data_IF_396168016121
#
_entry.id   IF_396168016121
#
_cell.length_a   1.000
_cell.length_b   1.000
_cell.length_c   1.000
_cell.angle_alpha   90.00
_cell.angle_beta   90.00
_cell.angle_gamma   90.00
#
_symmetry.space_group_name_H-M   'P 1'
#
loop_
_entity.id
_entity.type
_entity.pdbx_description
1 polymer ?
#
# COMPACT_ATOMS: atom_id res chain seq x y z
N UNK A 1 -37.38 -13.83 -69.51
CA UNK A 1 -39.26 -13.27 -69.50
C UNK A 1 -39.92 -14.14 -68.38
N UNK A 2 -41.07 -13.81 -68.62
CA UNK A 2 -42.53 -15.05 -68.21
C UNK A 2 -42.16 -16.50 -67.48
N UNK A 3 -42.44 -17.08 -66.83
CA UNK A 3 -43.20 -16.91 -65.49
C UNK A 3 -42.64 -18.21 -63.98
N UNK A 4 -43.11 -18.27 -63.28
CA UNK A 4 -44.05 -17.70 -62.43
C UNK A 4 -45.13 -19.31 -62.08
N UNK A 5 -45.17 -19.62 -60.85
CA UNK A 5 -46.11 -19.94 -59.98
C UNK A 5 -47.03 -21.49 -59.65
N UNK A 6 -47.17 -22.07 -58.36
CA UNK A 6 -47.90 -23.22 -57.99
C UNK A 6 -47.02 -23.88 -58.31
N UNK A 7 -47.22 -24.85 -56.69
CA UNK A 7 -48.35 -25.06 -55.58
C UNK A 7 -48.53 -26.80 -55.52
N UNK A 8 -48.99 -27.60 -54.49
CA UNK A 8 -49.34 -26.76 -52.89
C UNK A 8 -48.50 -28.01 -52.02
N UNK A 9 -48.15 -27.29 -50.63
CA UNK A 9 -48.83 -27.13 -49.63
C UNK A 9 -50.30 -28.37 -49.19
N UNK A 10 -48.77 -29.14 -48.48
CA UNK A 10 -49.63 -29.82 -47.43
C UNK A 10 -48.54 -30.18 -45.81
N UNK A 11 -49.44 -30.21 -44.73
CA UNK A 11 -49.87 -29.58 -43.48
C UNK A 11 -50.42 -29.90 -41.92
N UNK A 12 -50.31 -29.28 -41.60
CA UNK A 12 -50.77 -29.30 -39.89
C UNK A 12 -50.21 -30.33 -39.15
N UNK A 13 -49.80 -30.95 -37.71
CA UNK A 13 -50.48 -29.91 -36.48
C UNK A 13 -49.40 -29.60 -35.58
N UNK A 14 -50.22 -28.17 -34.83
CA UNK A 14 -49.00 -27.68 -33.71
C UNK A 14 -50.11 -27.90 -32.04
N UNK A 15 -49.56 -28.40 -31.07
CA UNK A 15 -49.92 -27.73 -30.16
C UNK A 15 -48.43 -27.97 -29.13
N UNK A 16 -48.05 -26.34 -28.30
CA UNK A 16 -48.27 -25.40 -27.55
C UNK A 16 -47.61 -26.21 -25.85
N UNK A 17 -47.68 -25.15 -25.41
CA UNK A 17 -48.17 -23.32 -25.15
C UNK A 17 -47.07 -23.27 -24.32
N UNK A 18 -46.84 -21.56 -23.92
CA UNK A 18 -47.79 -20.58 -23.80
C UNK A 18 -46.89 -19.02 -24.02
N UNK A 19 -47.48 -18.29 -24.50
CA UNK A 19 -46.90 -16.19 -24.58
C UNK A 19 -47.36 -16.19 -23.36
N UNK A 20 -47.18 -14.91 -22.60
CA UNK A 20 -46.85 -13.37 -23.39
C UNK A 20 -46.60 -11.98 -22.77
N UNK A 21 -45.41 -11.36 -23.25
CA UNK A 21 -45.12 -10.30 -22.50
C UNK A 21 -46.65 -9.07 -22.38
N UNK A 22 -45.72 -8.04 -21.45
CA UNK A 22 -46.39 -7.09 -21.35
C UNK A 22 -45.32 -5.27 -21.08
N UNK A 23 -46.00 -4.67 -21.16
CA UNK A 23 -45.02 -3.23 -21.50
C UNK A 23 -45.82 -2.27 -21.23
N UNK A 24 -45.62 -0.70 -21.03
CA UNK A 24 -46.04 0.11 -20.80
C UNK A 24 -44.98 1.03 -20.34
N UNK A 25 -44.48 2.19 -21.62
CA UNK A 25 -44.76 3.81 -21.52
C UNK A 25 -44.11 4.77 -20.01
N UNK A 26 -43.90 5.53 -20.53
CA UNK A 26 -43.40 6.51 -21.02
C UNK A 26 -43.72 7.88 -20.20
N UNK A 27 -42.69 9.02 -19.81
CA UNK A 27 -43.58 10.51 -20.53
C UNK A 27 -42.16 11.24 -20.10
N UNK A 28 -41.80 12.13 -21.06
CA UNK A 28 -41.31 13.27 -21.07
C UNK A 28 -39.98 13.53 -20.06
N UNK A 29 -39.16 14.13 -21.66
CA UNK A 29 -38.12 15.07 -21.57
C UNK A 29 -37.42 15.87 -20.55
N UNK A 30 -36.08 15.94 -20.25
CA UNK A 30 -35.15 16.76 -20.94
C UNK A 30 -34.21 16.81 -21.28
N UNK A 31 -33.95 17.23 -22.52
CA UNK A 31 -32.48 16.91 -23.24
C UNK A 31 -31.25 18.20 -23.37
N UNK A 32 -29.97 17.72 -22.71
CA UNK A 32 -29.19 19.25 -23.16
C UNK A 32 -27.51 18.54 -22.95
N UNK A 33 -27.17 17.83 -24.28
CA UNK A 33 -25.67 17.88 -24.67
C UNK A 33 -24.68 17.32 -23.86
N UNK A 34 -23.52 16.89 -24.52
CA UNK A 34 -22.71 15.84 -24.14
C UNK A 34 -21.13 17.21 -23.11
N UNK A 35 -21.07 16.33 -22.10
CA UNK A 35 -19.68 16.17 -21.76
C UNK A 35 -19.19 15.07 -21.05
N UNK A 36 -19.70 14.02 -21.65
CA UNK A 36 -18.88 12.76 -20.64
C UNK A 36 -17.56 12.68 -21.49
N UNK A 37 -16.13 13.57 -21.49
CA UNK A 37 -15.26 12.73 -21.70
C UNK A 37 -14.51 12.88 -19.85
N UNK A 38 -14.72 11.83 -19.09
CA UNK A 38 -13.96 11.28 -18.27
C UNK A 38 -13.92 9.83 -18.35
N UNK A 39 -12.42 9.39 -18.67
CA UNK A 39 -12.22 7.72 -18.78
C UNK A 39 -12.13 7.38 -17.31
N UNK A 40 -13.03 6.57 -16.91
CA UNK A 40 -12.99 6.19 -15.62
C UNK A 40 -12.16 5.11 -15.19
N UNK A 41 -11.56 5.94 -14.01
CA UNK A 41 -10.83 4.83 -12.74
C UNK A 41 -9.48 4.07 -12.60
N UNK A 42 -8.89 4.68 -12.53
CA UNK A 42 -7.75 3.11 -11.93
C UNK A 42 -8.59 2.95 -10.97
N UNK A 43 -9.15 1.04 -11.30
CA UNK A 43 -9.71 0.41 -10.08
C UNK A 43 -9.01 0.66 -8.88
N UNK A 44 -10.81 1.04 -8.18
CA UNK A 44 -10.10 1.33 -6.27
C UNK A 44 -10.10 -0.26 -5.83
N UNK A 45 -8.68 -0.04 -5.31
CA UNK A 45 -8.39 -1.38 -4.67
C UNK A 45 -9.61 -1.45 -3.32
N UNK A 46 -9.97 -2.77 -3.55
CA UNK A 46 -10.65 -3.29 -2.30
C UNK A 46 -10.36 -3.90 -0.94
N UNK A 47 -8.93 -2.98 -1.04
CA UNK A 47 -8.14 -2.73 0.34
C UNK A 47 -7.64 -1.60 0.71
N UNK A 48 -8.58 -0.91 0.47
CA UNK A 48 -8.51 1.07 0.47
C UNK A 48 -9.09 1.66 2.01
N UNK A 49 -9.07 2.30 2.58
CA UNK A 49 -9.31 2.50 3.83
C UNK A 49 -10.47 3.21 3.63
N UNK A 50 -11.72 2.88 4.67
CA UNK A 50 -13.08 3.23 4.21
C UNK A 50 -13.32 5.15 4.23
N UNK A 51 -13.86 5.34 3.48
CA UNK A 51 -14.41 6.91 3.53
C UNK A 51 -13.33 7.60 3.13
N UNK A 52 -12.33 7.38 1.99
CA UNK A 52 -11.34 7.76 1.50
C UNK A 52 -11.65 8.55 0.45
N UNK A 53 -11.20 9.75 -0.01
CA UNK A 53 -11.38 10.56 -1.08
C UNK A 53 -9.95 10.70 -2.09
N UNK A 54 -10.34 9.53 -2.55
CA UNK A 54 -8.70 9.24 -3.84
C UNK A 54 -8.43 9.85 -4.66
N UNK A 55 -6.87 10.01 -4.86
CA UNK A 55 -6.40 10.71 -4.98
C UNK A 55 -6.51 12.44 -4.97
N UNK A 56 -6.95 12.64 -3.52
CA UNK A 56 -7.02 14.00 -3.08
C UNK A 56 -5.88 14.14 -2.27
N UNK A 57 -5.50 15.68 -1.90
CA UNK A 57 -4.75 15.68 -0.80
C UNK A 57 -5.58 17.04 -0.20
N UNK A 58 -5.47 16.88 1.39
CA UNK A 58 -6.25 18.20 2.39
C UNK A 58 -5.67 19.47 2.33
N UNK A 59 -6.11 20.60 1.68
CA UNK A 59 -4.96 21.95 1.56
C UNK A 59 -6.09 22.87 1.50
N UNK A 60 -5.94 23.69 2.79
CA UNK A 60 -6.49 25.11 2.78
C UNK A 60 -8.01 24.77 3.19
N UNK A 61 -8.31 23.42 3.61
CA UNK A 61 -9.64 22.71 4.56
C UNK A 61 -10.48 22.30 3.00
N UNK A 62 -9.91 22.34 1.91
CA UNK A 62 -10.45 21.99 0.93
C UNK A 62 -9.63 19.95 0.21
N UNK A 63 -10.02 19.23 -0.54
CA UNK A 63 -9.77 17.84 -0.73
C UNK A 63 -9.27 18.14 -2.20
N UNK A 64 -8.36 18.19 -2.57
CA UNK A 64 -7.78 18.69 -3.63
C UNK A 64 -6.93 17.81 -4.68
N UNK A 65 -7.58 17.09 -5.73
CA UNK A 65 -7.22 16.26 -6.94
C UNK A 65 -5.46 16.55 -7.67
N UNK A 66 -4.95 15.31 -7.15
CA UNK A 66 -3.49 15.73 -7.81
C UNK A 66 -3.63 14.53 -8.87
N UNK A 67 -4.32 14.45 -9.50
CA UNK A 67 -4.10 13.49 -11.26
C UNK A 67 -4.20 12.05 -10.80
N UNK A 68 -3.50 11.04 -12.16
CA UNK A 68 -3.50 9.80 -12.00
C UNK A 68 -2.19 9.47 -11.21
N UNK A 69 -1.19 10.63 -10.93
CA UNK A 69 0.18 10.20 -10.57
C UNK A 69 0.56 9.88 -9.36
N UNK A 70 -0.37 10.27 -8.11
CA UNK A 70 -0.54 10.55 -7.22
C UNK A 70 0.53 11.20 -6.02
N UNK A 71 1.29 10.32 -4.67
CA UNK A 71 2.38 11.52 -4.06
C UNK A 71 3.56 10.61 -4.59
N UNK A 72 4.33 11.36 -4.24
CA UNK A 72 6.02 10.91 -3.68
C UNK A 72 6.70 11.08 -2.33
N UNK A 73 6.95 9.44 -1.73
CA UNK A 73 7.69 9.56 -0.67
C UNK A 73 9.14 9.89 -1.38
N UNK A 74 9.74 10.95 -0.56
CA UNK A 74 11.24 11.27 -0.67
C UNK A 74 11.66 11.97 0.48
N UNK A 75 12.79 11.95 0.75
CA UNK A 75 13.37 11.84 1.88
C UNK A 75 12.41 11.90 3.42
N UNK A 76 11.27 11.78 3.05
CA UNK A 76 10.83 11.25 4.74
C UNK A 76 9.31 12.03 4.23
N UNK A 77 9.53 12.78 3.09
CA UNK A 77 8.34 14.48 2.82
C UNK A 77 7.43 13.48 1.75
N UNK A 78 6.13 13.94 1.88
CA UNK A 78 5.35 13.93 0.99
C UNK A 78 5.26 14.42 0.06
N UNK A 79 5.59 14.46 -1.38
CA UNK A 79 5.22 15.33 -2.66
C UNK A 79 4.33 15.22 -3.03
N UNK A 80 3.96 16.24 -3.48
CA UNK A 80 2.75 16.33 -4.82
C UNK A 80 3.03 17.23 -5.92
N UNK A 81 2.23 16.83 -6.59
CA UNK A 81 2.59 17.34 -8.06
C UNK A 81 2.30 19.02 -8.34
N UNK A 82 2.99 20.20 -8.20
CA UNK A 82 3.12 20.92 -7.56
C UNK A 82 1.77 22.01 -8.59
N UNK A 83 1.61 21.71 -9.82
CA UNK A 83 0.61 22.11 -11.29
C UNK A 83 -0.81 21.92 -10.11
N UNK A 84 -1.15 20.75 -10.51
CA UNK A 84 -2.88 20.25 -9.83
C UNK A 84 -2.68 20.95 -8.22
N UNK A 85 -2.05 20.85 -7.39
CA UNK A 85 -2.11 21.17 -6.17
C UNK A 85 -2.23 23.03 -6.10
N UNK A 86 -1.85 23.94 -7.02
CA UNK A 86 -1.49 25.33 -6.77
C UNK A 86 -2.46 26.03 -7.88
N UNK A 87 -2.81 25.14 -8.99
CA UNK A 87 -3.81 25.69 -9.64
C UNK A 87 -5.11 25.80 -9.37
N UNK A 88 -5.65 24.70 -8.08
CA UNK A 88 -6.41 24.51 -7.24
C UNK A 88 -6.59 25.56 -6.50
N UNK A 89 -5.36 25.89 -6.14
CA UNK A 89 -5.83 27.14 -5.16
C UNK A 89 -5.28 28.18 -5.83
N UNK A 90 -5.54 28.25 -7.01
CA UNK A 90 -6.07 29.46 -7.41
C UNK A 90 -4.03 30.28 -8.13
N UNK A 91 -3.04 29.70 -8.53
CA UNK A 91 -2.10 30.34 -9.01
C UNK A 91 -2.03 29.70 -10.18
N UNK A 92 -1.91 31.22 -10.75
CA UNK A 92 -1.12 30.57 -12.48
C UNK A 92 0.12 30.01 -11.93
N UNK A 93 0.42 28.83 -12.56
CA UNK A 93 2.25 28.11 -12.64
C UNK A 93 2.30 28.32 -14.07
N UNK A 94 4.14 28.59 -13.76
CA UNK A 94 4.62 29.29 -14.93
C UNK A 94 6.14 28.46 -14.61
N UNK A 95 6.44 27.84 -15.43
CA UNK A 95 8.19 27.20 -15.68
C UNK A 95 8.78 28.07 -16.55
N UNK A 96 10.14 28.40 -16.39
CA UNK A 96 10.56 28.79 -17.13
C UNK A 96 11.03 27.71 -18.28
N UNK A 97 12.18 28.05 -19.14
CA UNK A 97 12.59 27.37 -20.31
C UNK A 97 13.25 25.87 -19.96
N UNK A 98 13.93 25.79 -18.95
CA UNK A 98 14.57 24.87 -18.56
C UNK A 98 14.06 23.98 -17.03
N UNK A 99 12.86 24.13 -16.80
CA UNK A 99 12.27 23.85 -15.71
C UNK A 99 13.01 23.88 -14.72
N UNK A 100 13.80 24.83 -14.36
CA UNK A 100 14.89 25.25 -13.44
C UNK A 100 13.66 26.03 -11.93
N UNK A 101 13.22 27.24 -12.65
CA UNK A 101 12.16 27.94 -11.73
C UNK A 101 10.97 27.86 -12.50
N UNK A 102 9.81 27.50 -11.28
CA UNK A 102 8.37 27.44 -11.52
C UNK A 102 7.80 28.65 -10.66
N UNK A 103 7.65 29.76 -11.08
CA UNK A 103 6.27 31.31 -10.70
C UNK A 103 5.13 30.39 -10.28
N UNK A 104 4.32 30.49 -9.03
CA UNK A 104 3.21 30.46 -8.86
C UNK A 104 3.05 31.90 -8.54
N UNK A 105 1.99 32.55 -9.18
CA UNK A 105 1.13 33.81 -8.82
C UNK A 105 -0.09 33.89 -9.28
N UNK A 106 -0.47 34.28 -7.79
CA UNK A 106 -2.37 34.18 -7.42
C UNK A 106 -3.28 35.70 -7.43
N UNK A 107 -2.28 36.51 -7.81
CA UNK A 107 -2.16 38.28 -7.71
C UNK A 107 -2.10 38.54 -6.39
N UNK A 108 -2.33 37.90 -5.54
CA UNK A 108 -1.41 38.36 -4.01
C UNK A 108 -0.35 37.88 -3.38
N UNK A 109 0.15 36.53 -3.72
CA UNK A 109 1.48 35.88 -3.48
C UNK A 109 2.08 35.73 -4.88
N UNK A 110 3.27 35.87 -4.53
CA UNK A 110 4.39 35.77 -5.84
C UNK A 110 5.27 34.53 -5.20
N UNK A 111 5.54 33.29 -5.63
CA UNK A 111 6.66 32.50 -5.12
C UNK A 111 7.57 32.05 -6.82
N UNK A 112 8.68 31.59 -6.67
CA UNK A 112 9.67 30.79 -7.05
C UNK A 112 10.05 29.94 -6.23
N UNK A 113 9.33 28.93 -6.82
CA UNK A 113 10.06 27.40 -6.54
C UNK A 113 11.56 27.11 -7.42
N UNK A 114 12.62 26.68 -7.04
CA UNK A 114 14.10 25.88 -7.82
C UNK A 114 13.68 24.78 -7.54
N UNK A 115 13.97 24.40 -8.76
CA UNK A 115 13.57 22.72 -9.22
C UNK A 115 15.52 21.89 -9.10
N UNK A 116 15.16 21.28 -8.07
CA UNK A 116 17.03 20.56 -7.71
C UNK A 116 17.30 21.13 -6.61
N UNK A 117 16.74 22.17 -6.09
CA UNK A 117 17.00 22.73 -4.86
C UNK A 117 15.86 22.47 -3.82
N UNK A 118 16.11 22.58 -2.19
CA UNK A 118 15.21 22.76 -1.48
C UNK A 118 15.07 23.70 -0.60
N UNK A 119 14.80 24.54 -1.46
CA UNK A 119 14.77 26.05 -1.76
C UNK A 119 13.33 26.74 -2.76
N UNK A 120 12.71 27.39 -2.04
CA UNK A 120 11.84 28.57 -2.60
C UNK A 120 11.72 30.13 -1.89
N UNK A 121 11.54 30.92 -2.92
CA UNK A 121 11.68 32.03 -1.98
C UNK A 121 10.26 32.70 -2.45
N UNK A 122 9.36 33.35 -1.71
CA UNK A 122 8.16 33.77 -1.57
C UNK A 122 8.21 35.52 -1.79
N UNK A 123 7.03 36.45 -2.18
CA UNK A 123 6.79 37.76 -1.55
C UNK A 123 4.99 37.75 -1.22
N UNK A 124 4.57 38.04 -0.72
CA UNK A 124 3.23 38.68 -0.32
C UNK A 124 3.40 40.53 -0.53
N UNK A 125 1.97 40.38 -1.45
CA UNK A 125 1.53 42.00 -1.87
C UNK A 125 0.09 42.04 -0.99
N UNK A 126 -0.27 41.27 0.24
CA UNK A 126 -1.61 41.29 0.81
C UNK A 126 -0.69 42.17 1.90
N UNK A 127 -1.86 43.70 2.24
CA UNK A 127 -1.37 44.20 3.45
C UNK A 127 -1.25 43.48 4.58
N UNK A 128 -1.70 42.42 5.38
CA UNK A 128 -1.74 41.81 6.63
C UNK A 128 -0.71 40.64 6.67
N UNK A 129 -0.29 40.70 5.26
CA UNK A 129 0.95 39.80 5.38
C UNK A 129 2.28 39.87 4.58
N UNK A 130 2.61 41.36 4.09
CA UNK A 130 3.48 41.57 3.48
C UNK A 130 5.57 41.47 4.13
N UNK A 131 5.55 40.28 3.16
CA UNK A 131 6.56 40.29 3.50
C UNK A 131 8.10 39.93 2.52
N UNK A 132 9.02 40.82 2.00
CA UNK A 132 10.00 41.05 1.14
C UNK A 132 10.57 39.36 1.18
N UNK A 133 11.68 39.10 -0.12
CA UNK A 133 11.82 37.67 -0.59
C UNK A 133 12.77 36.89 0.67
N UNK A 134 12.04 36.00 1.14
CA UNK A 134 12.92 34.98 1.82
C UNK A 134 13.24 33.74 1.39
N UNK A 135 14.35 33.06 1.31
CA UNK A 135 14.62 31.83 1.20
C UNK A 135 14.42 30.57 2.04
N UNK A 136 13.57 29.52 1.89
CA UNK A 136 12.91 28.49 2.87
C UNK A 136 12.89 27.43 1.98
N UNK A 137 12.94 27.20 3.38
CA UNK A 137 13.63 25.47 3.29
C UNK A 137 12.65 24.38 3.52
N UNK A 138 12.12 23.16 3.17
CA UNK A 138 11.51 22.43 3.26
C UNK A 138 11.89 20.85 3.86
N UNK A 139 13.06 20.70 3.71
CA UNK A 139 13.75 19.39 4.24
C UNK A 139 13.48 18.26 2.97
N UNK A 140 13.28 19.30 1.84
CA UNK A 140 13.32 17.66 0.63
C UNK A 140 13.95 18.52 -0.55
N UNK A 141 14.20 18.39 -1.37
CA UNK A 141 14.24 19.53 -2.78
C UNK A 141 13.22 19.04 -3.65
N UNK A 142 12.68 20.36 -4.37
CA UNK A 142 11.60 20.29 -5.42
C UNK A 142 12.61 19.13 -6.65
N UNK A 143 11.89 18.25 -6.82
CA UNK A 143 11.96 17.24 -8.36
C UNK A 143 11.44 16.97 -9.39
N UNK A 144 11.55 16.60 -10.45
CA UNK A 144 10.86 16.50 -11.56
C UNK A 144 10.78 14.61 -11.66
N UNK A 145 10.20 14.16 -12.33
CA UNK A 145 9.22 12.46 -11.75
C UNK A 145 8.43 12.62 -12.96
N UNK A 146 8.32 11.53 -14.31
CA UNK A 146 7.52 12.15 -15.58
C UNK A 146 7.14 13.06 -15.68
N UNK A 147 7.98 14.14 -16.03
CA UNK A 147 7.55 14.84 -17.08
C UNK A 147 6.46 16.04 -16.00
N UNK A 148 6.31 15.76 -14.28
CA UNK A 148 5.75 16.40 -13.43
C UNK A 148 6.76 16.72 -12.24
N UNK A 149 6.22 17.97 -11.51
CA UNK A 149 7.04 18.58 -10.84
C UNK A 149 6.50 18.51 -9.44
N UNK A 150 7.09 17.64 -8.17
CA UNK A 150 6.72 17.72 -7.37
C UNK A 150 7.70 18.37 -6.31
N UNK A 151 6.77 18.85 -5.11
CA UNK A 151 7.17 20.03 -4.21
C UNK A 151 6.89 19.03 -2.63
N UNK A 152 7.45 19.48 -1.46
CA UNK A 152 6.76 19.13 -0.43
C UNK A 152 5.54 19.62 0.04
N UNK A 153 4.55 18.52 0.46
CA UNK A 153 3.18 19.48 0.92
C UNK A 153 3.83 20.47 1.45
N UNK A 154 3.89 20.43 2.43
CA UNK A 154 4.07 21.82 3.25
C UNK A 154 4.84 23.01 3.18
N UNK A 155 5.15 23.31 2.01
CA UNK A 155 5.35 24.64 0.81
C UNK A 155 3.95 25.12 1.51
N UNK A 156 2.59 24.36 1.01
CA UNK A 156 1.59 25.46 1.34
C UNK A 156 1.46 25.83 2.72
N UNK A 157 2.00 25.08 4.05
CA UNK A 157 1.87 25.82 5.55
C UNK A 157 3.04 26.83 5.46
N UNK A 158 3.88 26.64 4.60
CA UNK A 158 4.75 27.93 4.55
C UNK A 158 4.47 29.33 3.95
N UNK A 159 3.48 28.94 2.49
CA UNK A 159 2.95 29.93 1.29
C UNK A 159 1.99 30.80 2.32
N UNK A 160 1.14 30.12 3.02
CA UNK A 160 0.21 30.72 3.62
C UNK A 160 0.01 31.09 4.78
N UNK A 161 1.49 30.95 5.45
CA UNK A 161 1.94 31.06 6.60
C UNK A 161 0.47 30.36 7.88
N UNK A 162 0.49 29.96 7.62
CA UNK A 162 -0.25 28.47 8.99
C UNK A 162 -0.45 27.47 8.55
N UNK A 163 0.33 26.64 9.89
CA UNK A 163 0.72 25.14 10.09
C UNK A 163 -0.47 24.33 9.85
N UNK A 164 -1.76 24.80 9.91
CA UNK A 164 -3.06 23.72 9.57
C UNK A 164 -3.37 24.06 8.05
N UNK A 165 -2.67 24.48 7.09
CA UNK A 165 -3.43 24.71 6.06
C UNK A 165 -3.43 23.32 5.10
N UNK A 166 -2.12 22.26 5.58
CA UNK A 166 -2.42 20.75 5.21
C UNK A 166 -3.03 20.11 6.18
N UNK A 167 -3.74 19.96 6.05
CA UNK A 167 -4.73 19.06 6.81
C UNK A 167 -3.95 17.36 6.76
N UNK A 168 -4.91 16.24 7.82
CA UNK A 168 -4.66 15.02 7.91
C UNK A 168 -5.70 14.52 6.63
N UNK A 169 -4.88 13.21 5.63
CA UNK A 169 -5.23 12.40 5.31
C UNK A 169 -4.85 11.43 4.57
N UNK A 170 -5.89 9.71 3.65
CA UNK A 170 -5.35 9.13 3.42
C UNK A 170 -4.77 9.64 1.72
N UNK A 171 -3.99 9.34 1.19
CA UNK A 171 -3.74 9.07 -0.33
C UNK A 171 -2.93 7.70 -0.44
N UNK A 172 -2.55 7.89 -2.25
CA UNK A 172 -1.86 6.54 -2.61
C UNK A 172 -0.84 7.22 -3.17
N UNK A 173 0.69 6.60 -2.77
CA UNK A 173 1.86 6.93 -3.49
C UNK A 173 1.57 6.43 -5.08
N UNK A 174 2.56 6.36 -6.06
CA UNK A 174 2.73 6.08 -7.38
C UNK A 174 2.72 4.71 -7.55
N UNK A 175 2.81 4.00 -6.65
CA UNK A 175 3.07 2.79 -6.70
C UNK A 175 1.58 1.60 -6.03
N UNK A 176 0.77 2.49 -5.64
CA UNK A 176 -0.60 2.73 -5.24
C UNK A 176 -0.69 2.07 -3.57
N UNK A 177 0.68 2.47 -2.85
CA UNK A 177 0.75 1.90 -2.00
C UNK A 177 -0.30 3.38 -0.81
N UNK A 178 -1.16 2.71 0.38
CA UNK A 178 -1.91 3.69 0.79
C UNK A 178 -0.71 4.27 1.91
N UNK A 179 -0.42 5.38 1.99
CA UNK A 179 -0.11 6.65 3.39
C UNK A 179 -0.70 7.17 4.00
N UNK A 180 -0.68 7.75 4.92
CA UNK A 180 -1.60 8.51 5.74
C UNK A 180 -0.74 9.99 6.11
N UNK A 181 -0.99 10.89 5.61
CA UNK A 181 -0.67 12.42 6.25
C UNK A 181 -1.10 12.79 7.64
N UNK A 182 -0.27 13.45 8.40
CA UNK A 182 -0.88 13.72 9.68
C UNK A 182 -0.64 15.34 9.27
N UNK A 183 -1.36 16.08 9.01
CA UNK A 183 -1.08 17.79 9.26
C UNK A 183 0.27 17.69 7.80
N UNK A 184 0.45 17.13 7.09
CA UNK A 184 1.35 17.25 5.92
C UNK A 184 2.62 16.25 6.05
N UNK A 185 2.60 16.18 7.35
CA UNK A 185 4.18 15.06 7.91
C UNK A 185 3.49 13.40 7.76
N UNK A 186 4.84 13.16 7.17
CA UNK A 186 4.28 11.32 6.81
C UNK A 186 4.38 10.45 8.17
N UNK A 187 3.16 10.07 8.25
CA UNK A 187 2.87 8.82 9.44
C UNK A 187 2.94 7.21 9.54
N UNK A 188 4.33 7.19 10.46
CA UNK A 188 4.64 5.87 11.08
C UNK A 188 4.25 5.74 12.43
N UNK A 189 4.47 4.06 12.04
CA UNK A 189 3.64 3.85 13.44
C UNK A 189 2.38 3.27 13.76
N UNK A 190 1.97 3.06 14.76
CA UNK A 190 0.47 3.46 15.04
C UNK A 190 -0.47 4.33 14.76
N UNK A 191 -1.83 4.58 14.26
CA UNK A 191 -2.23 5.65 14.07
C UNK A 191 -3.51 5.42 14.37
N UNK A 192 -4.40 6.33 15.44
CA UNK A 192 -5.93 6.18 15.61
C UNK A 192 -6.48 7.56 14.80
N UNK A 193 -7.06 6.67 13.89
CA UNK A 193 -7.87 7.61 12.92
C UNK A 193 -9.46 7.73 12.89
N UNK A 194 -10.27 8.63 13.05
CA UNK A 194 -11.64 8.27 12.88
C UNK A 194 -11.84 7.10 14.01
N UNK A 195 -11.82 7.27 15.08
CA UNK A 195 -11.69 6.27 16.08
C UNK A 195 -11.76 4.99 15.86
N UNK A 196 -10.26 4.59 15.12
CA UNK A 196 -9.60 3.16 13.71
C UNK A 196 -8.64 2.93 14.04
N UNK A 197 -7.77 1.82 14.67
CA UNK A 197 -6.53 2.29 14.74
C UNK A 197 -5.76 1.67 13.20
N UNK A 198 -4.84 2.16 12.86
CA UNK A 198 -4.04 1.58 11.40
C UNK A 198 -2.57 1.91 11.84
N UNK A 199 -1.69 0.78 11.06
CA UNK A 199 -0.26 1.00 11.18
C UNK A 199 0.49 1.20 10.00
N UNK A 200 1.44 2.15 10.45
CA UNK A 200 2.42 2.44 9.29
C UNK A 200 3.64 2.01 9.19
N UNK A 201 4.43 1.43 8.13
CA UNK A 201 5.79 0.95 8.69
C UNK A 201 6.39 1.92 8.79
N UNK A 202 7.82 1.87 8.27
CA UNK A 202 8.65 2.96 9.23
C UNK A 202 9.32 3.90 7.13
N UNK A 203 8.24 3.40 6.09
CA UNK A 203 8.53 4.21 5.12
C UNK A 203 7.09 4.87 5.06
N UNK A 204 6.10 5.14 5.63
CA UNK A 204 5.04 5.47 5.71
C UNK A 204 3.80 4.96 5.22
N UNK A 205 4.25 3.61 4.90
CA UNK A 205 2.96 2.64 4.24
C UNK A 205 2.08 1.74 5.24
N UNK A 206 0.82 1.74 4.85
CA UNK A 206 -0.28 1.02 5.31
C UNK A 206 -0.17 -0.56 5.49
N UNK A 207 -0.30 -0.82 6.56
CA UNK A 207 0.25 -2.57 6.26
C UNK A 207 -1.03 -2.88 6.86
N UNK A 208 -1.22 -4.66 6.28
CA UNK A 208 -2.37 -5.08 6.41
C UNK A 208 -2.05 -6.37 6.70
N UNK A 209 -2.94 -7.26 7.33
CA UNK A 209 -2.43 -9.00 7.55
C UNK A 209 -1.81 -8.39 9.03
N UNK A 210 -0.74 -9.46 9.41
CA UNK A 210 -0.48 -9.91 10.92
C UNK A 210 0.88 -8.56 11.11
N UNK A 211 0.37 -7.74 12.07
CA UNK A 211 1.94 -7.27 12.53
C UNK A 211 2.41 -7.35 13.94
N UNK A 212 4.17 -7.46 14.57
CA UNK A 212 4.22 -7.28 15.24
C UNK A 212 4.64 -6.42 15.76
N UNK A 213 4.28 -5.35 17.02
CA UNK A 213 4.90 -4.94 18.25
C UNK A 213 4.96 -4.69 19.73
N UNK A 214 5.98 -4.09 20.10
CA UNK A 214 6.74 -4.20 21.13
C UNK A 214 6.04 -6.08 21.86
N UNK A 215 6.72 -6.79 20.76
CA UNK A 215 6.71 -8.37 21.23
C UNK A 215 5.00 -8.83 21.11
N UNK A 216 4.21 -7.73 20.92
CA UNK A 216 2.27 -8.18 20.91
C UNK A 216 2.40 -8.08 19.42
N UNK A 217 1.12 -9.06 19.10
CA UNK A 217 0.61 -9.84 17.79
C UNK A 217 -0.51 -8.65 17.46
N UNK A 218 -0.61 -8.10 16.27
CA UNK A 218 -2.19 -7.55 15.78
C UNK A 218 -2.46 -7.63 14.19
N UNK A 219 -3.78 -7.68 14.40
CA UNK A 219 -4.23 -7.77 12.64
C UNK A 219 -5.11 -6.80 11.92
N UNK A 220 -4.29 -6.27 11.38
CA UNK A 220 -5.27 -5.24 10.32
C UNK A 220 -5.86 -5.78 9.10
N UNK A 221 -7.19 -5.77 9.09
CA UNK A 221 -8.00 -5.61 8.22
C UNK A 221 -7.76 -5.54 6.73
N UNK A 222 -8.24 -6.36 5.40
CA UNK A 222 -8.05 -5.92 4.14
C UNK A 222 -8.20 -4.14 4.18
N UNK A 223 -8.49 -3.27 4.83
CA UNK A 223 -9.08 -1.91 4.63
C UNK A 223 -7.90 -1.34 5.46
N UNK A 224 -7.17 -1.97 6.53
CA UNK A 224 -6.14 -1.28 7.44
C UNK A 224 -6.40 -1.39 8.50
N UNK A 225 -7.86 -0.92 8.78
CA UNK A 225 -8.60 -1.65 10.14
C UNK A 225 -7.87 -2.44 11.40
N UNK A 226 -7.17 -2.12 12.60
CA UNK A 226 -7.24 -3.27 13.58
C UNK A 226 -8.43 -3.83 13.85
N UNK A 227 -8.20 -5.24 13.83
CA UNK A 227 -9.16 -5.47 14.82
C UNK A 227 -8.97 -5.74 16.03
N UNK A 228 -9.65 -5.54 16.79
CA UNK A 228 -10.13 -5.98 18.00
C UNK A 228 -11.33 -6.52 18.81
N UNK A 229 -11.51 -7.08 19.91
CA UNK A 229 -12.46 -7.76 20.99
C UNK A 229 -13.08 -8.64 19.67
N UNK A 230 -12.40 -9.66 18.96
CA UNK A 230 -12.88 -10.05 17.78
C UNK A 230 -12.16 -11.28 17.39
N UNK A 231 -12.91 -12.11 16.44
CA UNK A 231 -11.76 -13.48 15.94
C UNK A 231 -11.62 -12.34 14.38
N UNK A 232 -10.00 -13.14 14.39
CA UNK A 232 -9.58 -12.43 12.87
C UNK A 232 -10.41 -13.18 11.91
N UNK A 233 -10.12 -13.02 10.70
CA UNK A 233 -10.12 -13.66 9.28
C UNK A 233 -9.80 -14.85 9.40
N UNK A 234 -8.56 -15.43 9.94
CA UNK A 234 -8.14 -16.38 9.94
C UNK A 234 -8.60 -17.21 11.35
N UNK A 235 -9.39 -17.00 12.34
CA UNK A 235 -9.42 -17.72 12.97
C UNK A 235 -9.02 -17.23 14.41
N UNK A 236 -8.01 -16.81 14.53
CA UNK A 236 -7.35 -16.35 16.05
C UNK A 236 -8.06 -15.37 16.87
N UNK A 237 -8.30 -15.22 18.07
CA UNK A 237 -8.66 -14.35 19.06
C UNK A 237 -8.24 -13.56 19.34
N UNK A 238 -8.11 -12.15 19.38
CA UNK A 238 -7.80 -10.91 19.44
C UNK A 238 -8.70 -9.99 20.71
N UNK A 239 -7.85 -9.86 21.74
CA UNK A 239 -8.90 -9.08 22.88
C UNK A 239 -9.03 -7.48 22.33
N UNK A 240 -9.66 -7.27 23.45
CA UNK A 240 -10.57 -5.81 23.25
C UNK A 240 -9.10 -4.35 22.58
N UNK A 241 -8.01 -4.87 22.66
CA UNK A 241 -7.01 -3.91 22.32
C UNK A 241 -5.93 -4.44 20.82
N UNK A 242 -7.23 -5.20 20.02
CA UNK A 242 -6.38 -5.76 19.29
C UNK A 242 -5.54 -7.04 19.24
N UNK A 243 -4.39 -7.42 20.59
CA UNK A 243 -3.72 -8.03 20.82
C UNK A 243 -4.28 -9.57 20.73
N UNK A 244 -3.21 -10.22 20.36
CA UNK A 244 -3.41 -11.96 20.27
C UNK A 244 -2.75 -12.39 21.36
N UNK A 245 -3.53 -13.45 21.82
CA UNK A 245 -3.64 -14.17 23.23
C UNK A 245 -2.91 -15.18 23.18
N UNK A 246 -1.40 -15.35 21.98
CA UNK A 246 -0.76 -16.74 21.86
C UNK A 246 -1.46 -17.80 21.68
N UNK A 247 -2.90 -18.39 21.76
CA UNK A 247 -3.46 -19.18 21.00
C UNK A 247 -3.49 -19.80 20.17
N UNK A 248 -3.69 -21.12 19.76
CA UNK A 248 -4.41 -21.43 18.31
C UNK A 248 -5.40 -21.00 18.05
N UNK A 249 -5.73 -20.88 16.85
CA UNK A 249 -7.13 -20.31 15.86
C UNK A 249 -8.14 -21.34 16.32
N UNK A 250 -9.72 -20.79 16.55
CA UNK A 250 -10.54 -21.29 17.89
C UNK A 250 -11.32 -22.54 16.99
N UNK A 251 -11.24 -22.90 15.52
CA UNK A 251 -12.11 -23.91 14.78
C UNK A 251 -11.00 -25.05 14.10
N UNK A 252 -10.77 -25.98 14.97
CA UNK A 252 -11.05 -27.41 14.15
C UNK A 252 -11.68 -28.43 15.15
N UNK A 253 -12.78 -27.82 15.18
CA UNK A 253 -13.82 -28.94 15.42
C UNK A 253 -15.30 -28.54 14.83
N UNK A 254 -15.47 -29.48 14.10
CA UNK A 254 -16.55 -29.25 13.65
C UNK A 254 -16.57 -28.34 12.19
N UNK A 255 -16.73 -29.38 11.17
CA UNK A 255 -16.41 -28.93 9.49
C UNK A 255 -18.41 -29.04 8.95
N UNK A 256 -19.11 -28.38 8.36
CA UNK A 256 -20.12 -28.15 7.54
C UNK A 256 -19.71 -28.81 6.21
N UNK A 257 -20.42 -29.71 5.87
CA UNK A 257 -20.25 -29.82 4.55
C UNK A 257 -20.30 -29.02 3.11
N UNK A 258 -21.30 -28.37 2.97
CA UNK A 258 -21.87 -27.39 2.32
C UNK A 258 -21.93 -25.90 2.64
N UNK A 259 -20.29 -24.84 2.62
CA UNK A 259 -20.40 -23.95 2.82
C UNK A 259 -19.34 -23.29 1.28
N UNK A 260 -19.36 -22.77 0.85
CA UNK A 260 -18.33 -21.91 -0.70
C UNK A 260 -17.30 -21.67 0.59
N UNK A 261 -16.28 -22.25 0.12
CA UNK A 261 -14.96 -22.29 0.69
C UNK A 261 -14.63 -20.99 1.45
N UNK A 262 -14.21 -20.69 2.94
CA UNK A 262 -13.95 -19.60 3.44
C UNK A 262 -12.77 -20.09 3.72
N UNK A 263 -11.35 -20.34 2.63
CA UNK A 263 -10.14 -20.75 2.93
C UNK A 263 -9.81 -20.20 3.80
N UNK A 264 -8.74 -20.78 5.03
CA UNK A 264 -8.12 -20.06 6.20
C UNK A 264 -7.32 -19.67 5.15
N UNK A 265 -6.43 -17.99 5.73
CA UNK A 265 -5.22 -17.16 5.58
C UNK A 265 -4.41 -18.31 5.87
N UNK A 266 -4.31 -18.76 7.18
CA UNK A 266 -3.11 -19.65 7.26
C UNK A 266 -3.38 -21.27 7.48
N UNK A 267 -2.83 -21.47 6.05
CA UNK A 267 -2.69 -23.48 6.08
C UNK A 267 -1.19 -23.81 6.33
N UNK A 268 -1.07 -24.89 7.52
CA UNK A 268 -0.77 -25.79 8.12
C UNK A 268 -0.07 -27.02 7.44
N UNK A 269 1.24 -26.95 7.37
CA UNK A 269 1.59 -28.70 7.10
C UNK A 269 2.54 -28.96 7.35
N UNK A 270 2.99 -30.77 7.25
CA UNK A 270 3.72 -31.32 7.63
C UNK A 270 5.16 -31.35 7.18
N UNK A 271 5.02 -31.06 5.91
CA UNK A 271 6.45 -30.88 4.97
C UNK A 271 6.06 -30.06 4.21
N UNK A 272 7.38 -29.40 3.41
CA UNK A 272 7.47 -28.52 2.54
C UNK A 272 6.86 -29.07 1.14
N UNK A 273 6.73 -30.00 0.68
CA UNK A 273 6.78 -30.86 -0.29
C UNK A 273 4.55 -31.06 -0.23
N UNK A 274 4.20 -30.90 0.61
CA UNK A 274 2.85 -30.50 0.80
C UNK A 274 2.27 -28.90 0.61
N UNK A 275 3.24 -27.89 1.81
CA UNK A 275 3.28 -26.43 1.34
C UNK A 275 2.74 -25.96 0.17
N UNK A 276 4.17 -27.22 -0.78
CA UNK A 276 4.56 -26.84 -2.08
C UNK A 276 3.04 -26.75 -2.84
N UNK A 277 2.27 -27.77 -2.89
CA UNK A 277 1.07 -28.19 -3.24
C UNK A 277 -0.04 -26.87 -3.19
N UNK A 278 -0.27 -26.07 -2.15
CA UNK A 278 -0.83 -24.76 -1.99
C UNK A 278 -0.34 -23.92 -3.03
N UNK A 279 0.91 -23.85 -3.16
CA UNK A 279 1.41 -22.20 -3.75
C UNK A 279 1.62 -22.67 -5.29
N UNK A 280 1.44 -21.08 -5.90
CA UNK A 280 1.42 -21.21 -7.17
C UNK A 280 3.32 -20.97 -7.49
N UNK A 281 4.24 -20.36 -6.98
CA UNK A 281 5.41 -20.21 -6.65
C UNK A 281 6.03 -21.70 -6.27
N UNK A 282 7.51 -21.83 -6.79
CA UNK A 282 8.42 -22.67 -6.48
C UNK A 282 8.85 -22.45 -4.93
N UNK A 283 8.79 -23.27 -3.99
CA UNK A 283 9.55 -22.91 -2.70
C UNK A 283 11.05 -23.08 -2.79
N UNK A 284 11.67 -22.54 -2.28
CA UNK A 284 13.11 -22.47 -2.00
C UNK A 284 13.37 -22.47 -0.18
N UNK A 285 14.22 -23.06 -0.06
CA UNK A 285 14.51 -22.95 1.64
C UNK A 285 15.92 -22.67 1.78
N UNK A 286 16.22 -22.62 2.60
CA UNK A 286 17.78 -22.33 2.89
C UNK A 286 18.73 -23.37 3.77
N UNK A 287 19.59 -24.01 2.48
CA UNK A 287 19.91 -25.46 3.15
C UNK A 287 20.87 -25.56 4.02
N UNK A 288 21.61 -23.95 5.12
CA UNK A 288 22.43 -24.25 5.92
C UNK A 288 21.40 -24.58 7.12
N UNK A 289 19.76 -24.67 7.37
CA UNK A 289 18.80 -24.54 8.08
C UNK A 289 18.83 -26.21 8.01
N UNK A 290 18.23 -26.51 6.99
CA UNK A 290 17.95 -28.24 6.91
C UNK A 290 18.60 -28.92 7.74
N UNK A 291 18.50 -29.85 8.39
CA UNK A 291 18.85 -30.56 9.32
C UNK A 291 20.26 -30.30 10.30
N UNK A 292 20.44 -29.17 10.34
CA UNK A 292 20.47 -28.54 11.98
C UNK A 292 19.64 -27.99 12.91
N UNK A 293 18.32 -27.39 12.24
CA UNK A 293 17.22 -27.14 13.23
C UNK A 293 16.41 -28.36 13.14
N UNK A 294 15.47 -27.88 14.21
CA UNK A 294 14.29 -28.52 14.65
C UNK A 294 13.25 -27.76 13.63
N UNK A 295 12.15 -28.27 12.89
CA UNK A 295 10.90 -27.60 12.37
C UNK A 295 10.35 -27.52 13.50
N UNK A 296 9.52 -26.06 13.92
CA UNK A 296 8.32 -25.63 14.43
C UNK A 296 7.09 -25.79 14.24
N UNK A 297 7.41 -25.21 12.69
CA UNK A 297 5.89 -25.61 11.79
C UNK A 297 6.22 -25.18 10.24
N UNK A 298 5.25 -25.63 9.20
CA UNK A 298 5.25 -25.08 8.34
C UNK A 298 4.04 -24.54 7.87
N UNK A 299 3.82 -23.55 7.29
CA UNK A 299 2.63 -22.61 7.05
C UNK A 299 2.71 -21.84 5.97
N UNK A 300 1.49 -21.53 5.01
CA UNK A 300 1.36 -20.53 4.19
C UNK A 300 0.26 -19.12 4.76
N UNK A 301 0.47 -18.16 4.16
CA UNK A 301 -0.34 -17.09 4.30
C UNK A 301 -0.68 -16.41 3.11
N UNK A 302 -2.26 -16.84 2.94
CA UNK A 302 -3.14 -16.24 1.91
C UNK A 302 -2.72 -17.29 0.60
N UNK A 303 -1.53 -18.36 0.98
CA UNK A 303 -1.07 -19.11 0.02
C UNK A 303 -0.43 -18.04 -1.40
N UNK A 304 -0.13 -16.94 -0.70
CA UNK A 304 0.85 -15.93 -1.43
C UNK A 304 2.17 -15.52 -0.64
N UNK A 305 2.06 -16.25 0.45
CA UNK A 305 3.75 -16.24 1.38
C UNK A 305 3.49 -18.02 1.89
N UNK A 306 5.16 -18.24 1.91
CA UNK A 306 5.67 -19.27 2.24
C UNK A 306 6.18 -18.93 3.85
N UNK A 307 5.86 -19.97 5.05
CA UNK A 307 6.58 -19.56 6.12
C UNK A 307 6.74 -20.91 6.39
N UNK A 308 7.79 -20.97 7.28
CA UNK A 308 8.89 -22.25 7.82
C UNK A 308 9.61 -21.03 9.11
N UNK A 309 9.48 -21.92 10.05
CA UNK A 309 10.01 -22.05 11.22
C UNK A 309 10.91 -22.68 11.85
N UNK A 310 11.88 -22.22 12.05
CA UNK A 310 13.18 -23.47 12.69
C UNK A 310 13.24 -22.97 13.69
N UNK A 311 13.91 -24.01 14.84
CA UNK A 311 14.19 -23.63 16.29
C UNK A 311 15.18 -24.76 17.09
N UNK A 312 16.50 -23.95 17.47
CA UNK A 312 17.32 -24.64 18.10
C UNK A 312 17.26 -24.09 19.92
N UNK A 313 18.03 -24.35 20.72
CA UNK A 313 18.23 -24.18 21.78
C UNK A 313 18.04 -22.60 22.53
N UNK A 314 18.91 -22.03 21.47
CA UNK A 314 19.09 -20.32 21.46
C UNK A 314 18.01 -19.21 20.42
N UNK A 315 17.63 -19.67 19.25
CA UNK A 315 16.82 -19.23 18.52
C UNK A 315 15.67 -19.88 18.23
N UNK A 316 13.91 -18.92 18.35
CA UNK A 316 13.49 -19.38 16.65
C UNK A 316 13.90 -18.64 15.52
N UNK A 317 14.38 -19.04 14.51
CA UNK A 317 14.70 -18.44 13.48
C UNK A 317 12.91 -18.48 12.04
N UNK A 318 12.38 -17.66 11.99
CA UNK A 318 11.56 -17.71 10.57
C UNK A 318 11.77 -17.44 9.41
N UNK A 319 12.07 -18.21 8.72
CA UNK A 319 12.09 -18.08 7.42
C UNK A 319 10.67 -17.90 6.14
N UNK A 320 11.03 -16.91 4.98
CA UNK A 320 9.51 -16.35 5.14
C UNK A 320 9.75 -16.35 3.20
N UNK A 321 9.19 -16.85 2.28
CA UNK A 321 9.51 -16.83 0.83
C UNK A 321 7.99 -16.00 -0.11
N UNK A 322 7.61 -14.94 -0.75
CA UNK A 322 6.43 -14.39 -1.11
C UNK A 322 6.26 -13.76 -2.29
N UNK A 323 5.76 -13.68 -3.47
CA UNK A 323 5.80 -13.21 -4.94
C UNK A 323 5.92 -11.72 -4.81
N UNK A 324 6.78 -10.94 -5.23
CA UNK A 324 6.83 -9.64 -5.01
C UNK A 324 8.18 -9.45 -5.05
N UNK A 325 8.78 -7.90 -4.21
CA UNK A 325 9.81 -7.33 -4.08
C UNK A 325 9.79 -6.31 -2.82
N UNK A 326 8.60 -6.87 -2.24
CA UNK A 326 8.59 -5.91 -0.73
C UNK A 326 9.12 -6.62 0.51
N UNK A 327 8.84 -6.05 1.56
CA UNK A 327 9.46 -6.57 3.29
C UNK A 327 8.62 -7.77 3.33
N UNK A 328 8.85 -9.03 3.67
CA UNK A 328 7.68 -9.80 4.19
C UNK A 328 8.13 -10.38 5.55
N UNK A 329 9.27 -9.22 6.61
CA UNK A 329 9.90 -10.21 7.31
C UNK A 329 8.78 -10.29 8.44
N UNK A 330 7.50 -9.20 8.49
CA UNK A 330 6.79 -8.63 9.40
C UNK A 330 7.35 -8.32 10.43
N UNK A 331 8.70 -8.19 10.53
CA UNK A 331 9.69 -7.12 11.83
C UNK A 331 10.02 -5.91 11.22
N UNK A 332 8.73 -5.15 12.11
CA UNK A 332 9.15 -3.22 12.18
C UNK A 332 9.53 -2.75 13.02
N UNK A 333 10.31 -3.63 13.82
CA UNK A 333 11.51 -2.74 14.89
C UNK A 333 12.40 -1.98 14.86
N UNK A 334 12.88 -0.76 15.28
CA UNK A 334 13.78 0.14 15.10
C UNK A 334 15.23 -0.33 15.54
N UNK A 335 16.34 -0.58 14.73
CA UNK A 335 17.53 -1.28 14.99
C UNK A 335 18.92 -0.16 15.00
N UNK A 336 19.27 -0.68 15.69
CA UNK A 336 20.49 0.30 15.50
C UNK A 336 21.34 -0.30 14.40
N UNK A 337 21.81 -1.10 14.05
CA UNK A 337 22.18 -1.58 12.74
C UNK A 337 20.99 -1.52 11.58
N UNK A 338 20.97 -0.82 10.54
CA UNK A 338 20.42 -1.00 9.52
C UNK A 338 21.17 -0.56 7.86
N UNK A 339 21.74 -1.54 7.52
CA UNK A 339 22.62 -1.48 6.25
C UNK A 339 22.09 -2.30 4.94
N UNK A 340 22.86 -2.39 4.12
CA UNK A 340 22.80 -3.41 3.05
C UNK A 340 24.02 -4.33 2.90
N UNK A 341 24.26 -5.02 2.81
CA UNK A 341 25.56 -6.18 2.70
C UNK A 341 25.11 -6.80 0.76
N UNK A 342 26.16 -6.96 -0.05
CA UNK A 342 26.03 -7.91 -1.20
C UNK A 342 26.49 -8.83 -1.19
N UNK A 343 25.88 -9.97 -1.48
CA UNK A 343 26.15 -10.74 -1.33
C UNK A 343 25.91 -11.82 -2.92
N UNK A 344 27.09 -11.89 -3.53
CA UNK A 344 26.95 -12.87 -5.17
C UNK A 344 25.90 -11.95 -5.92
N UNK A 345 25.79 -10.64 -5.46
CA UNK A 345 25.08 -9.97 -6.42
C UNK A 345 23.53 -9.49 -5.89
N UNK A 346 23.55 -10.26 -4.80
CA UNK A 346 22.11 -9.66 -3.92
C UNK A 346 22.14 -9.14 -3.32
N UNK A 347 21.44 -8.04 -3.55
CA UNK A 347 21.29 -7.06 -2.30
C UNK A 347 20.38 -7.28 -1.04
N UNK A 348 21.00 -7.68 0.54
CA UNK A 348 20.47 -7.99 1.55
C UNK A 348 20.61 -6.83 2.09
N UNK A 349 19.11 -6.31 2.80
CA UNK A 349 19.22 -5.03 4.08
C UNK A 349 18.72 -6.25 4.98
N UNK A 350 20.32 -5.74 6.19
CA UNK A 350 20.38 -6.17 7.54
C UNK A 350 19.49 -5.39 8.56
N UNK A 351 18.79 -6.00 9.69
CA UNK A 351 18.79 -4.96 10.61
C UNK A 351 18.75 -5.97 11.88
N UNK A 352 19.52 -4.77 13.04
CA UNK A 352 20.12 -5.85 13.93
C UNK A 352 20.39 -4.94 15.10
N UNK A 353 20.67 -5.44 16.30
CA UNK A 353 21.44 -4.05 17.93
C UNK A 353 22.62 -5.63 17.92
N UNK A 354 23.54 -4.71 19.08
CA UNK A 354 24.47 -5.24 19.74
C UNK A 354 25.35 -6.07 19.02
N UNK A 355 25.92 -5.87 17.38
CA UNK A 355 26.23 -6.58 16.75
C UNK A 355 25.91 -7.99 16.54
N UNK A 356 24.50 -8.34 16.16
CA UNK A 356 23.65 -9.18 16.06
C UNK A 356 22.31 -8.85 15.42
N UNK A 357 22.80 -9.34 13.95
CA UNK A 357 21.61 -9.21 13.05
C UNK A 357 20.20 -10.23 13.74
N UNK A 358 18.97 -9.02 13.66
CA UNK A 358 17.62 -10.09 14.25
C UNK A 358 16.89 -9.87 12.68
N UNK A 359 17.14 -9.43 11.51
CA UNK A 359 15.92 -9.43 10.57
C UNK A 359 17.36 -9.58 9.22
N UNK A 360 16.67 -10.08 8.53
CA UNK A 360 17.71 -10.38 6.79
C UNK A 360 16.16 -10.08 6.04
N UNK A 361 16.57 -9.28 4.71
CA UNK A 361 15.46 -9.35 3.77
C UNK A 361 16.25 -8.97 2.26
N UNK A 362 15.72 -9.64 1.44
CA UNK A 362 16.07 -9.51 0.17
C UNK A 362 14.98 -10.26 -1.39
N UNK A 363 15.22 -9.94 -2.27
CA UNK A 363 14.46 -10.37 -3.61
C UNK A 363 15.43 -11.07 -4.71
N UNK A 364 14.93 -11.83 -4.92
CA UNK A 364 15.62 -12.15 -6.22
C UNK A 364 14.60 -12.50 -7.59
N UNK A 365 14.36 -12.18 -8.86
CA UNK A 365 13.47 -12.59 -9.81
C UNK A 365 11.82 -12.25 -9.62
N UNK A 366 11.73 -11.53 -8.43
CA UNK A 366 10.31 -10.84 -8.36
C UNK A 366 9.54 -11.86 -7.35
N UNK A 367 10.55 -12.71 -6.38
CA UNK A 367 10.44 -13.55 -4.90
C UNK A 367 11.26 -12.43 -4.22
N UNK A 368 10.41 -12.14 -2.85
CA UNK A 368 11.03 -11.44 -1.86
C UNK A 368 10.96 -12.86 -0.97
N UNK A 369 12.07 -12.53 0.07
CA UNK A 369 12.77 -13.55 1.08
C UNK A 369 13.21 -12.87 2.10
N UNK A 370 12.87 -13.35 3.51
CA UNK A 370 13.31 -12.74 4.47
C UNK A 370 13.82 -13.83 6.08
N UNK A 371 14.16 -13.74 6.65
CA UNK A 371 14.77 -14.18 7.73
C UNK A 371 14.08 -13.21 9.06
N UNK A 372 13.88 -13.58 10.01
CA UNK A 372 13.55 -12.98 11.19
C UNK A 372 14.11 -13.74 12.86
N UNK A 373 14.60 -13.42 13.10
CA UNK A 373 15.08 -13.86 14.62
C UNK A 373 14.62 -13.03 16.28
N UNK A 374 14.31 -14.10 16.79
CA UNK A 374 14.37 -13.92 18.58
C UNK A 374 15.68 -12.78 19.18
N UNK A 375 16.93 -13.39 19.03
CA UNK A 375 17.46 -13.27 20.01
C UNK A 375 18.82 -12.75 19.11
N UNK A 376 18.86 -12.97 17.36
CA UNK A 376 19.84 -12.66 16.90
C UNK A 376 20.76 -13.35 16.40
N UNK A 377 22.06 -13.08 15.80
CA UNK A 377 22.58 -13.90 15.15
C UNK A 377 23.67 -13.24 14.51
N UNK A 378 24.98 -13.64 13.96
CA UNK A 378 26.25 -12.76 13.47
C UNK A 378 26.14 -12.83 11.92
N UNK A 379 26.79 -10.95 11.72
CA UNK A 379 26.09 -11.30 10.00
C UNK A 379 27.11 -12.62 9.15
N UNK A 380 27.90 -12.78 9.17
CA UNK A 380 29.04 -13.96 8.41
C UNK A 380 27.35 -15.50 8.53
N UNK A 381 27.17 -15.64 9.72
CA UNK A 381 26.12 -16.70 9.59
C UNK A 381 25.14 -16.79 8.78
N UNK A 382 24.22 -15.58 8.96
CA UNK A 382 23.12 -14.91 7.87
C UNK A 382 23.54 -14.56 6.69
N UNK A 383 24.65 -14.34 6.38
CA UNK A 383 25.61 -14.38 4.77
C UNK A 383 25.34 -16.25 4.43
N UNK A 384 25.85 -16.81 4.92
CA UNK A 384 25.57 -18.48 4.88
C UNK A 384 24.35 -19.07 4.96
N UNK A 385 23.65 -18.45 5.58
CA UNK A 385 21.81 -18.84 5.42
C UNK A 385 21.59 -18.44 4.34
N UNK A 386 21.86 -17.29 3.67
CA UNK A 386 21.21 -16.64 2.35
C UNK A 386 21.90 -17.08 0.98
N UNK A 387 23.19 -17.19 1.26
CA UNK A 387 23.84 -17.98 0.08
C UNK A 387 23.80 -19.23 -0.41
N UNK A 388 23.18 -20.19 1.01
CA UNK A 388 22.54 -21.36 0.89
C UNK A 388 21.15 -21.48 0.56
N UNK A 389 20.38 -20.34 0.35
CA UNK A 389 18.77 -20.56 -0.30
C UNK A 389 18.90 -20.96 -1.84
N UNK A 390 20.07 -20.69 -2.48
CA UNK A 390 19.60 -21.11 -3.80
C UNK A 390 20.98 -22.21 -4.23
#
# INVERSE_FOLDING_TARGET
MKKLMIGLLTAVTIVGMSAQAFAADDISRHKSNPANIIDDTVPISSYAPKDVDINKVAICGKNIEIGRNGVLIYKGKIMVPLKFTAESLGFKVEADKDNKTVRLDNGKIKINVYVGTDGFGYTSTDPDTMVLAVMHVLGAETIIDDNTIYVPINLYNSIFNDQKTVGSFFVRDKDGQWIYSANGELAVGWKLINNKWYFMNNNGIMQRGWVQTNGNWYYLLNNGEMAAGTVTPDGYKVDENGKWDGKPAATVVNKPEDADDIISPIERFDTIDEAQKALKFKITVPKELLGKYNIKYINTISRDLFQICYVNKQNDIIFRMGQGAYDISGDYNNYKINNTVNINGINVKVKGDDNLIKVAVWSVNNMSYSISLNDGMKQDDIINIVKSTF
#
